data_IF_494411975398
#
_entry.id   IF_494411975398
#
_cell.length_a   1.000
_cell.length_b   1.000
_cell.length_c   1.000
_cell.angle_alpha   90.00
_cell.angle_beta   90.00
_cell.angle_gamma   90.00
#
_symmetry.space_group_name_H-M   'P 1'
#
loop_
_entity.id
_entity.type
_entity.pdbx_description
1 polymer ?
#
# COMPACT_ATOMS: atom_id res chain seq x y z
N UNK A 1 -0.49 2.82 -18.10
CA UNK A 1 0.61 4.22 -18.09
C UNK A 1 0.46 5.49 -17.55
N UNK A 2 -0.54 6.80 -18.65
CA UNK A 2 -0.80 7.62 -18.01
C UNK A 2 -1.80 7.94 -17.61
N UNK A 3 -2.23 6.67 -17.14
CA UNK A 3 -3.51 6.59 -16.32
C UNK A 3 -2.97 6.70 -14.71
N UNK A 4 -1.66 5.81 -14.64
CA UNK A 4 -1.24 5.92 -13.34
C UNK A 4 -0.90 7.13 -12.81
N UNK A 5 0.15 7.98 -13.62
CA UNK A 5 0.60 9.25 -13.85
C UNK A 5 -0.52 10.34 -13.08
N UNK A 6 -1.69 10.38 -13.97
CA UNK A 6 -2.61 11.34 -13.52
C UNK A 6 -3.78 10.87 -12.18
N UNK A 7 -4.29 9.67 -12.46
CA UNK A 7 -4.50 9.12 -11.37
C UNK A 7 -4.44 8.96 -9.78
N UNK A 8 -3.42 8.07 -9.81
CA UNK A 8 -2.79 7.82 -9.04
C UNK A 8 -2.20 8.52 -7.59
N UNK A 9 -1.64 9.99 -8.25
CA UNK A 9 -1.57 10.72 -7.24
C UNK A 9 -2.34 11.84 -7.25
N UNK A 10 -3.55 12.06 -7.98
CA UNK A 10 -4.57 12.75 -7.32
C UNK A 10 -5.59 11.57 -6.55
N UNK A 11 -5.42 10.44 -6.84
CA UNK A 11 -6.44 9.53 -5.13
C UNK A 11 -5.79 9.67 -4.16
N UNK A 12 -4.28 9.81 -3.91
CA UNK A 12 -3.76 9.45 -3.09
C UNK A 12 -3.66 10.72 -1.92
N UNK A 13 -3.90 12.11 -3.28
CA UNK A 13 -4.09 13.30 -2.36
C UNK A 13 -5.98 13.34 -1.89
N UNK A 14 -6.92 13.12 -2.59
CA UNK A 14 -8.07 12.93 -1.92
C UNK A 14 -8.24 11.63 -0.84
N UNK A 15 -7.43 10.81 -0.78
CA UNK A 15 -7.57 9.96 0.21
C UNK A 15 -6.43 10.71 1.62
N UNK A 16 -5.76 11.47 1.44
CA UNK A 16 -4.93 12.40 2.34
C UNK A 16 -6.13 13.39 3.16
N UNK A 17 -6.53 13.99 1.83
CA UNK A 17 -7.68 14.85 2.55
C UNK A 17 -8.97 14.19 2.72
N UNK A 18 -9.13 13.46 3.23
CA UNK A 18 -10.66 12.59 4.20
C UNK A 18 -10.23 12.13 4.98
N UNK A 19 -8.70 11.41 5.09
CA UNK A 19 -7.63 10.96 6.04
C UNK A 19 -7.95 12.24 7.23
N UNK A 20 -7.67 13.64 6.46
CA UNK A 20 -7.77 14.86 7.87
C UNK A 20 -9.08 14.68 8.32
N UNK A 21 -9.55 14.63 6.99
CA UNK A 21 -11.35 15.43 7.66
C UNK A 21 -11.86 14.73 8.40
N UNK A 22 -11.72 12.96 8.10
CA UNK A 22 -12.32 11.97 8.69
C UNK A 22 -11.43 12.14 10.96
N UNK A 23 -10.31 11.91 10.53
CA UNK A 23 -9.80 12.48 12.08
C UNK A 23 -9.62 13.77 12.44
N UNK A 24 -10.07 14.75 11.93
CA UNK A 24 -10.76 15.92 12.50
C UNK A 24 -12.03 16.38 12.93
N UNK A 25 -12.72 15.77 12.52
CA UNK A 25 -14.06 15.76 12.20
C UNK A 25 -14.80 15.17 13.96
N UNK A 26 -15.30 15.80 14.80
CA UNK A 26 -15.67 14.89 15.57
C UNK A 26 -16.70 13.81 15.68
N UNK A 27 -16.86 13.03 15.96
CA UNK A 27 -17.76 11.87 15.52
C UNK A 27 -18.73 12.17 16.89
N UNK A 28 -19.88 11.65 15.76
CA UNK A 28 -21.43 11.89 16.42
C UNK A 28 -21.62 11.05 17.68
N UNK A 29 -22.12 11.50 19.22
CA UNK A 29 -21.98 11.28 20.18
C UNK A 29 -22.73 9.82 20.56
N UNK A 30 -22.81 8.69 20.90
CA UNK A 30 -23.42 7.54 21.01
C UNK A 30 -23.48 7.04 22.32
N UNK A 31 -24.33 7.28 23.06
CA UNK A 31 -24.24 6.67 24.48
C UNK A 31 -24.35 5.34 25.14
N UNK A 32 -24.48 4.37 23.46
CA UNK A 32 -24.11 3.21 24.19
C UNK A 32 -22.68 2.55 23.77
N UNK A 33 -21.54 3.67 23.52
CA UNK A 33 -20.37 3.44 23.18
C UNK A 33 -19.20 3.66 24.34
N UNK A 34 -18.66 3.14 24.64
CA UNK A 34 -18.00 3.25 26.19
C UNK A 34 -16.47 3.81 25.50
N UNK A 35 -16.29 4.20 23.97
CA UNK A 35 -14.91 4.53 23.39
C UNK A 35 -15.24 6.34 23.80
N UNK A 36 -13.90 7.21 23.97
CA UNK A 36 -14.16 8.33 24.53
C UNK A 36 -14.66 9.38 23.44
N UNK A 37 -15.35 10.41 23.16
CA UNK A 37 -16.31 11.10 22.70
C UNK A 37 -15.26 12.39 22.20
N UNK A 38 -15.10 12.61 20.84
CA UNK A 38 -14.15 13.95 20.49
C UNK A 38 -13.73 14.03 19.32
N UNK A 39 -12.94 14.89 18.74
CA UNK A 39 -12.01 14.34 17.76
C UNK A 39 -11.18 13.76 17.80
N UNK A 40 -10.77 12.58 16.80
CA UNK A 40 -10.20 11.27 17.03
C UNK A 40 -8.77 12.03 16.88
N UNK A 41 -8.64 12.95 16.31
CA UNK A 41 -7.02 13.06 16.21
C UNK A 41 -6.54 13.67 17.88
N UNK A 42 -7.47 14.50 18.44
CA UNK A 42 -7.33 15.22 19.43
C UNK A 42 -7.74 13.99 21.14
N UNK A 43 -8.57 13.16 20.88
CA UNK A 43 -8.52 11.76 21.56
C UNK A 43 -7.14 11.01 21.29
N UNK A 44 -6.65 10.80 20.23
CA UNK A 44 -5.61 10.70 20.75
C UNK A 44 -4.36 11.10 21.15
N UNK A 45 -4.26 12.37 20.64
CA UNK A 45 -2.51 13.16 21.01
C UNK A 45 -2.61 13.81 22.71
N UNK A 46 -4.44 13.82 23.24
CA UNK A 46 -4.11 14.12 24.72
C UNK A 46 -5.37 13.19 25.28
N UNK A 47 -5.22 12.22 25.33
CA UNK A 47 -6.91 11.18 25.76
C UNK A 47 -6.90 11.43 27.27
N UNK A 48 -6.07 12.27 28.21
CA UNK A 48 -6.73 11.91 29.75
C UNK A 48 -7.67 13.72 29.58
N UNK A 49 -7.81 14.91 28.46
CA UNK A 49 -8.15 15.15 28.23
C UNK A 49 -9.84 15.02 27.84
N UNK A 50 -10.22 13.51 27.88
CA UNK A 50 -11.25 13.06 27.11
C UNK A 50 -11.60 12.29 28.12
N UNK A 51 -11.05 11.58 29.06
CA UNK A 51 -11.42 10.66 30.40
C UNK A 51 -10.81 9.09 29.77
N UNK A 52 -9.53 9.11 28.99
CA UNK A 52 -9.22 8.06 27.90
C UNK A 52 -7.93 7.59 28.84
N UNK A 53 -7.67 6.28 28.68
CA UNK A 53 -6.28 5.66 29.03
C UNK A 53 -5.36 5.74 27.81
N UNK A 54 -3.89 6.31 28.00
CA UNK A 54 -3.36 5.55 26.73
C UNK A 54 -2.43 4.40 26.40
N UNK A 55 -3.02 3.90 25.82
CA UNK A 55 -2.30 2.73 25.40
C UNK A 55 -1.27 2.58 24.04
N UNK A 56 -0.97 3.93 23.68
CA UNK A 56 0.20 3.92 22.34
C UNK A 56 1.39 3.14 22.66
N UNK A 57 1.91 2.39 21.66
CA UNK A 57 3.33 2.28 21.46
C UNK A 57 3.54 3.34 20.95
N UNK A 58 4.57 3.44 21.24
CA UNK A 58 5.70 5.05 20.75
C UNK A 58 6.41 3.94 20.04
N UNK A 59 6.81 4.16 17.95
CA UNK A 59 7.12 3.98 17.43
C UNK A 59 8.17 5.15 17.70
N UNK A 60 9.59 5.03 17.36
CA UNK A 60 10.45 6.28 16.46
C UNK A 60 10.66 6.18 15.56
N UNK A 61 10.54 7.69 14.53
CA UNK A 61 10.70 7.61 13.46
C UNK A 61 11.69 7.29 12.79
N UNK A 62 13.15 7.08 13.32
CA UNK A 62 13.68 7.01 13.16
C UNK A 62 14.33 5.10 12.99
N UNK A 63 13.87 4.76 13.92
CA UNK A 63 13.49 2.82 14.26
C UNK A 63 12.62 2.59 12.76
N UNK A 64 11.60 3.69 12.39
CA UNK A 64 10.67 3.11 11.14
C UNK A 64 11.62 3.61 9.67
N UNK A 65 12.87 4.39 10.06
CA UNK A 65 13.80 4.63 8.96
C UNK A 65 14.57 3.66 8.90
N UNK A 66 14.92 3.06 9.78
CA UNK A 66 16.19 2.18 9.70
C UNK A 66 15.56 0.43 9.28
N UNK A 67 14.30 0.29 9.77
CA UNK A 67 13.48 -0.91 9.25
C UNK A 67 13.28 -0.87 7.44
N UNK A 68 12.71 0.65 7.39
CA UNK A 68 12.88 0.87 5.53
C UNK A 68 13.83 0.65 5.02
N UNK A 69 15.33 0.78 5.36
CA UNK A 69 16.53 0.86 5.04
C UNK A 69 17.12 -0.28 4.83
N UNK A 70 16.18 -1.32 6.42
CA UNK A 70 17.14 -3.07 6.15
C UNK A 70 16.01 -3.60 5.33
N UNK A 71 14.70 -3.36 5.09
CA UNK A 71 13.87 -4.12 4.14
C UNK A 71 13.59 -3.89 2.76
N UNK A 72 13.39 -2.48 2.65
CA UNK A 72 13.08 -2.01 1.44
C UNK A 72 14.18 -1.34 0.77
N UNK A 73 14.51 -2.30 -0.29
CA UNK A 73 15.69 -1.28 -1.40
C UNK A 73 14.88 -0.17 -2.04
N UNK A 74 15.24 0.98 -1.98
CA UNK A 74 14.99 1.86 -2.07
C UNK A 74 14.87 2.67 -3.82
N UNK A 75 16.00 1.35 -4.25
CA UNK A 75 15.66 1.26 -5.82
C UNK A 75 15.07 0.31 -6.50
N UNK A 76 13.81 -0.13 -6.00
CA UNK A 76 13.47 -1.44 -6.49
C UNK A 76 12.47 -0.51 -7.26
N UNK A 77 12.11 -1.60 -8.47
CA UNK A 77 11.10 -0.73 -9.60
C UNK A 77 9.56 -0.82 -9.42
N UNK A 78 9.53 -1.68 -8.13
CA UNK A 78 7.92 -1.81 -7.50
C UNK A 78 7.45 0.04 -6.70
N UNK A 79 8.67 0.51 -6.94
CA UNK A 79 8.12 1.90 -5.99
C UNK A 79 8.22 2.83 -7.51
N UNK A 80 8.18 2.62 -8.57
CA UNK A 80 8.21 3.11 -9.91
C UNK A 80 7.09 3.25 -9.94
N UNK A 81 5.91 3.82 -9.87
CA UNK A 81 4.33 4.30 -10.52
C UNK A 81 4.76 3.96 -12.10
N UNK A 82 5.78 4.63 -12.41
CA UNK A 82 6.05 4.64 -14.29
C UNK A 82 7.35 4.21 -13.92
N UNK A 83 8.02 3.57 -15.34
CA UNK A 83 9.61 3.60 -16.06
C UNK A 83 9.52 5.28 -15.92
N UNK A 84 11.22 5.36 -15.57
CA UNK A 84 11.01 7.07 -15.31
C UNK A 84 11.37 7.83 -16.58
N UNK A 85 12.18 6.83 -17.48
CA UNK A 85 11.99 7.43 -19.18
C UNK A 85 10.43 7.84 -19.29
N UNK A 86 9.30 6.86 -19.52
CA UNK A 86 7.67 7.68 -19.57
C UNK A 86 7.84 8.48 -18.63
N UNK A 87 7.79 8.38 -17.39
CA UNK A 87 7.89 9.58 -16.29
C UNK A 87 8.00 11.00 -17.42
N UNK A 88 9.55 11.46 -17.53
CA UNK A 88 9.90 12.51 -18.11
C UNK A 88 8.64 12.76 -19.43
N UNK A 89 8.82 11.64 -20.31
CA UNK A 89 8.23 12.30 -21.35
C UNK A 89 6.36 12.56 -21.08
N UNK A 90 6.20 11.96 -20.22
CA UNK A 90 4.11 12.34 -19.73
C UNK A 90 4.76 13.95 -19.22
N UNK A 91 6.27 14.61 -18.73
CA UNK A 91 6.08 15.47 -18.08
C UNK A 91 5.92 16.89 -18.61
N UNK A 92 7.07 16.48 -19.89
CA UNK A 92 7.34 17.27 -20.75
C UNK A 92 5.71 17.46 -21.60
N UNK A 93 5.22 16.39 -22.09
CA UNK A 93 3.65 16.35 -22.24
C UNK A 93 2.44 17.01 -21.68
N UNK A 94 2.80 17.20 -20.52
CA UNK A 94 2.09 18.21 -19.02
C UNK A 94 2.55 19.48 -18.85
N UNK A 95 3.61 19.67 -18.93
CA UNK A 95 4.82 21.51 -19.36
C UNK A 95 3.97 21.71 -20.30
N UNK A 96 3.55 21.08 -21.76
CA UNK A 96 3.29 21.67 -23.28
C UNK A 96 2.08 22.23 -22.75
N UNK A 97 1.02 21.29 -22.06
CA UNK A 97 -0.21 21.48 -21.57
C UNK A 97 -0.43 22.95 -20.60
N UNK A 98 0.48 23.29 -19.96
CA UNK A 98 0.44 24.83 -19.13
C UNK A 98 0.71 24.12 -17.78
N UNK A 99 0.74 23.14 -17.49
CA UNK A 99 0.43 21.75 -16.11
C UNK A 99 -1.16 22.86 -15.28
N UNK A 100 -2.21 22.29 -16.21
CA UNK A 100 -3.32 22.30 -15.54
C UNK A 100 -3.92 21.34 -14.06
N UNK A 101 -4.17 22.39 -13.06
CA UNK A 101 -4.47 21.43 -12.09
C UNK A 101 -5.19 20.17 -11.95
N UNK A 102 -5.17 19.20 -11.78
CA UNK A 102 -5.83 17.86 -11.72
C UNK A 102 -6.73 18.05 -10.25
N UNK A 103 -7.98 17.71 -10.78
CA UNK A 103 -9.15 17.72 -9.92
C UNK A 103 -10.16 16.74 -10.15
N UNK A 104 -11.22 16.44 -9.93
CA UNK A 104 -12.26 15.47 -10.41
C UNK A 104 -12.58 16.03 -11.38
N UNK A 105 -12.90 17.02 -12.02
CA UNK A 105 -13.50 17.71 -12.93
C UNK A 105 -12.60 17.69 -13.89
N UNK A 106 -11.23 17.99 -13.84
CA UNK A 106 -10.44 18.00 -14.79
C UNK A 106 -9.38 16.73 -15.20
N UNK A 107 -9.41 15.98 -14.21
CA UNK A 107 -8.14 14.48 -14.55
C UNK A 107 -8.49 13.80 -15.72
N UNK A 108 -10.06 13.66 -15.90
CA UNK A 108 -10.21 13.03 -17.42
C UNK A 108 -9.59 13.67 -18.97
N UNK A 109 -10.02 14.88 -18.67
CA UNK A 109 -9.09 15.66 -19.80
C UNK A 109 -7.94 15.96 -19.60
N UNK A 110 -7.44 16.05 -19.30
CA UNK A 110 -6.43 16.17 -19.10
C UNK A 110 -5.41 14.79 -19.17
N UNK A 111 -5.77 13.65 -18.51
CA UNK A 111 -5.66 12.16 -19.28
C UNK A 111 -5.94 11.96 -21.10
N UNK A 112 -6.73 12.74 -21.36
CA UNK A 112 -7.20 12.67 -22.71
C UNK A 112 -6.57 13.17 -23.39
N UNK A 113 -6.11 14.24 -23.25
CA UNK A 113 -5.02 15.29 -23.67
C UNK A 113 -3.49 14.81 -23.88
N UNK A 114 -2.63 14.21 -22.86
CA UNK A 114 -1.88 13.70 -22.46
C UNK A 114 -2.04 12.48 -23.48
N UNK A 115 -2.49 11.40 -23.62
CA UNK A 115 -2.83 10.26 -24.22
C UNK A 115 -3.00 10.71 -25.57
N UNK A 116 -4.02 11.32 -26.20
CA UNK A 116 -3.52 12.33 -27.69
C UNK A 116 -2.27 12.76 -28.19
N UNK A 117 -1.89 13.64 -27.44
CA UNK A 117 -0.17 14.01 -27.08
C UNK A 117 0.99 12.67 -27.63
N UNK A 118 0.63 11.50 -26.94
CA UNK A 118 1.28 10.05 -26.78
C UNK A 118 1.34 9.58 -28.13
N UNK A 119 -0.09 9.53 -28.81
CA UNK A 119 -0.53 8.54 -30.09
C UNK A 119 -0.04 9.67 -30.83
N UNK A 120 -0.12 10.67 -31.10
CA UNK A 120 0.46 11.48 -32.09
C UNK A 120 1.97 11.49 -32.24
N UNK A 121 2.89 11.16 -31.03
CA UNK A 121 4.47 10.85 -30.77
C UNK A 121 5.09 9.83 -31.30
N UNK A 122 4.49 8.93 -32.03
CA UNK A 122 4.55 7.45 -31.71
C UNK A 122 6.17 6.94 -32.16
N UNK A 123 6.97 6.44 -31.19
CA UNK A 123 7.81 5.64 -30.83
C UNK A 123 7.61 4.92 -29.54
N UNK A 124 6.63 4.71 -29.20
CA UNK A 124 5.79 4.11 -28.08
C UNK A 124 6.80 2.36 -27.51
N UNK A 125 6.90 1.95 -28.85
CA UNK A 125 7.03 0.37 -28.79
C UNK A 125 8.19 -0.32 -27.80
N UNK A 126 9.42 1.17 -27.75
CA UNK A 126 10.59 0.55 -27.58
C UNK A 126 10.47 1.10 -25.59
N UNK A 127 9.48 1.46 -25.11
CA UNK A 127 9.65 1.54 -23.71
C UNK A 127 8.40 0.75 -22.89
N UNK A 128 7.93 -0.13 -23.32
CA UNK A 128 7.02 -0.88 -23.32
C UNK A 128 7.36 -2.70 -22.94
N UNK A 129 8.63 -2.60 -23.79
CA UNK A 129 9.07 -4.30 -23.44
C UNK A 129 10.04 -3.93 -22.03
N UNK A 130 10.17 -3.19 -21.65
CA UNK A 130 10.78 -2.77 -20.29
C UNK A 130 9.38 -3.61 -18.93
N UNK A 131 8.50 -3.55 -19.04
CA UNK A 131 7.34 -4.14 -18.30
C UNK A 131 6.49 -5.74 -18.11
N UNK A 132 8.17 -6.41 -18.25
CA UNK A 132 7.57 -7.34 -17.82
C UNK A 132 7.47 -7.54 -16.11
N UNK A 133 5.94 -7.22 -15.95
CA UNK A 133 6.08 -7.00 -14.30
C UNK A 133 6.25 -8.31 -13.51
N UNK A 134 6.06 -9.13 -14.29
CA UNK A 134 6.79 -10.65 -13.48
C UNK A 134 7.71 -11.26 -13.99
N UNK A 135 8.68 -10.54 -14.73
CA UNK A 135 10.37 -10.59 -13.82
C UNK A 135 10.90 -9.96 -13.00
N UNK A 136 10.20 -9.09 -11.80
CA UNK A 136 10.73 -8.53 -10.91
C UNK A 136 11.30 -10.20 -10.19
N UNK A 137 12.83 -10.50 -9.74
CA UNK A 137 13.30 -11.08 -8.78
C UNK A 137 12.41 -11.60 -7.57
N UNK A 138 11.39 -12.56 -7.19
CA UNK A 138 10.96 -13.03 -6.51
C UNK A 138 12.45 -13.53 -5.54
N UNK A 139 13.10 -12.34 -5.12
CA UNK A 139 13.85 -12.88 -4.34
C UNK A 139 13.86 -13.38 -2.92
N UNK A 140 13.79 -14.86 -2.82
CA UNK A 140 13.13 -15.76 -2.32
C UNK A 140 13.96 -14.89 -0.85
N UNK A 141 12.98 -14.56 -0.09
CA UNK A 141 13.76 -14.05 1.09
C UNK A 141 14.22 -15.12 2.31
N UNK A 142 15.52 -15.20 2.63
CA UNK A 142 15.68 -16.04 3.80
C UNK A 142 15.19 -16.61 4.56
N UNK A 143 15.15 -17.61 5.02
CA UNK A 143 14.08 -18.41 6.42
C UNK A 143 14.64 -17.30 7.28
N UNK A 144 13.61 -16.77 8.41
CA UNK A 144 14.10 -16.10 9.35
C UNK A 144 15.07 -17.18 10.62
N UNK A 145 16.01 -17.36 11.00
CA UNK A 145 16.48 -18.33 12.09
C UNK A 145 15.58 -18.89 12.97
N UNK A 146 15.15 -19.71 12.84
CA UNK A 146 13.81 -20.80 14.08
C UNK A 146 12.49 -20.61 13.24
N UNK A 147 12.55 -20.20 12.02
CA UNK A 147 11.03 -20.17 11.45
C UNK A 147 11.06 -21.63 10.40
N UNK A 148 9.69 -21.85 10.16
CA UNK A 148 9.91 -23.33 9.22
C UNK A 148 8.97 -22.68 7.87
N UNK A 149 9.16 -22.74 6.90
CA UNK A 149 8.22 -23.06 6.04
C UNK A 149 6.56 -23.82 5.80
N UNK A 150 5.42 -22.69 5.67
CA UNK A 150 4.37 -23.49 6.17
C UNK A 150 4.03 -24.64 4.72
N UNK A 151 3.68 -25.64 5.22
CA UNK A 151 3.47 -26.83 4.14
C UNK A 151 2.18 -26.05 3.22
N UNK A 152 2.45 -25.92 1.81
CA UNK A 152 1.31 -25.55 0.84
C UNK A 152 1.55 -26.90 -0.03
N UNK A 153 0.34 -27.69 0.10
CA UNK A 153 0.44 -29.06 -0.46
C UNK A 153 -0.48 -28.23 -1.83
N UNK A 154 0.35 -28.14 -2.78
CA UNK A 154 -0.45 -28.04 -4.27
C UNK A 154 -1.52 -28.51 -4.74
N UNK A 155 -1.32 -29.76 -4.37
CA UNK A 155 -1.93 -30.95 -5.03
C UNK A 155 -3.01 -31.25 -5.02
N UNK A 156 -3.64 -30.81 -3.62
CA UNK A 156 -4.95 -31.30 -2.87
C UNK A 156 -5.60 -29.89 -2.55
N UNK A 157 -6.11 -28.99 -3.04
CA UNK A 157 -6.87 -27.80 -2.78
C UNK A 157 -6.42 -27.36 -1.48
N UNK A 158 -5.96 -27.79 -0.59
CA UNK A 158 -6.00 -28.15 1.09
C UNK A 158 -5.87 -26.69 1.25
N UNK A 159 -6.64 -26.16 2.47
CA UNK A 159 -7.03 -24.76 2.70
C UNK A 159 -6.10 -24.52 3.87
N UNK A 160 -5.36 -23.99 3.88
CA UNK A 160 -4.36 -23.00 4.95
C UNK A 160 -5.41 -22.44 5.56
N UNK A 161 -5.85 -22.53 6.73
CA UNK A 161 -6.99 -22.66 7.69
C UNK A 161 -6.74 -21.42 8.93
N UNK A 162 -5.13 -20.91 9.32
CA UNK A 162 -4.60 -20.36 10.14
C UNK A 162 -4.95 -20.79 11.17
N UNK A 163 -4.25 -21.10 12.22
CA UNK A 163 -4.53 -22.06 13.90
C UNK A 163 -3.23 -22.46 14.43
N UNK A 164 -2.97 -22.53 15.75
CA UNK A 164 -2.53 -22.98 17.03
C UNK A 164 -1.52 -24.12 15.96
N UNK A 165 -0.16 -23.81 16.58
CA UNK A 165 1.16 -24.62 16.22
C UNK A 165 1.92 -24.03 15.23
N UNK A 166 1.86 -22.58 15.20
CA UNK A 166 2.60 -22.07 14.27
C UNK A 166 2.13 -22.39 12.71
N UNK A 167 0.86 -23.34 12.41
CA UNK A 167 0.61 -23.39 11.20
C UNK A 167 0.50 -24.81 10.89
N UNK A 168 1.42 -25.51 11.87
CA UNK A 168 1.65 -26.85 11.09
C UNK A 168 0.11 -27.95 11.56
N UNK A 169 -0.31 -27.14 12.32
CA UNK A 169 -2.29 -27.81 12.68
C UNK A 169 -1.65 -29.19 14.10
N UNK A 170 -2.74 -29.72 14.41
CA UNK A 170 -2.54 -30.87 15.48
C UNK A 170 -2.02 -31.75 14.72
N UNK A 171 -0.78 -31.98 15.52
CA UNK A 171 0.02 -33.56 15.01
C UNK A 171 -0.94 -34.65 15.14
N UNK A 172 -1.39 -35.60 14.10
CA UNK A 172 -1.78 -37.19 14.16
C UNK A 172 -1.25 -37.29 15.39
N UNK A 173 -1.73 -37.62 16.73
CA UNK A 173 -1.70 -38.72 17.55
C UNK A 173 -1.23 -39.87 17.68
N UNK A 174 -0.57 -40.69 17.29
CA UNK A 174 -0.98 -42.32 16.55
C UNK A 174 -0.98 -42.86 17.65
N UNK A 175 -2.18 -43.14 17.96
CA UNK A 175 -2.40 -44.36 18.86
C UNK A 175 -2.02 -45.60 18.56
N UNK A 176 -1.38 -46.31 19.01
CA UNK A 176 -1.30 -47.59 19.20
C UNK A 176 -2.06 -48.43 19.55
N UNK A 177 -2.90 -49.09 19.15
CA UNK A 177 -3.55 -50.04 19.85
C UNK A 177 -3.01 -51.46 19.41
N UNK A 178 -2.13 -52.03 20.64
CA UNK A 178 -1.83 -53.63 20.61
C UNK A 178 -2.92 -54.38 20.78
N UNK A 179 -3.30 -55.44 20.12
CA UNK A 179 -3.71 -56.23 20.76
C UNK A 179 -3.20 -57.52 21.38
#
# INVERSE_FOLDING_TARGET
MVFHWVFIPWLQQELNNYQACVNNTQKCHNKNKVLPHGVPKLVHSSPEDYGALNFKVMVSLEAMVQVRQVYINPAHPVFDLLPPALGTFIDECYAYLGRPSVSRNSAWAIYCNLLGMLCQRAEIPRIMEVMDVDAADEAELPLLEGLEELPFDETNGGYYMGGVGNGLGLRESTFFFSF
#
